data_IF_906594726282
#
_entry.id   IF_906594726282
#
_cell.length_a   1.000
_cell.length_b   1.000
_cell.length_c   1.000
_cell.angle_alpha   90.00
_cell.angle_beta   90.00
_cell.angle_gamma   90.00
#
_symmetry.space_group_name_H-M   'P 1'
#
loop_
_entity.id
_entity.type
_entity.pdbx_description
1 polymer ?
#
# COMPACT_ATOMS: atom_id res chain seq x y z
N UNK A 1 13.81 28.78 -22.10
CA UNK A 1 12.37 28.13 -22.41
C UNK A 1 12.88 26.14 -22.41
N UNK A 2 12.24 25.94 -21.06
CA UNK A 2 12.14 24.40 -21.53
C UNK A 2 10.77 23.79 -21.98
N UNK A 3 10.91 23.17 -23.01
CA UNK A 3 10.02 22.57 -23.43
C UNK A 3 10.26 21.05 -23.20
N UNK A 4 8.71 20.05 -22.71
CA UNK A 4 8.81 18.84 -22.17
C UNK A 4 7.97 18.16 -23.73
N UNK A 5 8.40 17.26 -24.24
CA UNK A 5 8.01 16.56 -25.41
C UNK A 5 7.80 15.12 -24.92
N UNK A 6 6.65 15.14 -25.39
CA UNK A 6 5.85 13.87 -25.45
C UNK A 6 5.49 13.21 -26.72
N UNK A 7 6.46 11.23 -26.31
CA UNK A 7 6.09 10.41 -27.49
C UNK A 7 5.41 9.49 -26.92
N UNK A 8 5.36 8.29 -28.16
CA UNK A 8 4.51 7.17 -28.05
C UNK A 8 5.53 6.08 -26.30
N UNK A 9 6.68 6.29 -26.30
CA UNK A 9 7.24 5.81 -25.10
C UNK A 9 6.66 6.13 -23.81
N UNK A 10 6.73 7.90 -23.68
CA UNK A 10 6.21 8.79 -22.64
C UNK A 10 4.76 9.06 -22.25
N UNK A 11 3.79 8.79 -23.33
CA UNK A 11 2.59 8.74 -23.40
C UNK A 11 1.91 7.17 -23.03
N UNK A 12 2.55 6.37 -23.03
CA UNK A 12 2.03 4.94 -23.00
C UNK A 12 1.18 5.06 -21.46
N UNK A 13 -0.36 4.40 -21.52
CA UNK A 13 -0.62 4.52 -20.01
C UNK A 13 -0.10 3.86 -19.24
N UNK A 14 0.26 3.86 -17.55
CA UNK A 14 0.50 3.94 -16.87
C UNK A 14 0.25 1.37 -16.53
N UNK A 15 0.14 1.47 -18.14
CA UNK A 15 -0.22 -0.64 -17.58
C UNK A 15 1.53 -1.12 -17.22
N UNK A 16 2.12 -0.52 -17.75
CA UNK A 16 3.74 -1.11 -17.75
C UNK A 16 4.43 -0.91 -16.29
N UNK A 17 3.40 -0.33 -15.16
CA UNK A 17 3.77 0.31 -14.12
C UNK A 17 3.73 -0.77 -13.01
N UNK A 18 3.62 -2.09 -12.88
CA UNK A 18 3.39 -2.86 -12.15
C UNK A 18 4.34 -3.46 -11.36
N UNK A 19 5.46 -3.48 -12.30
CA UNK A 19 6.77 -4.28 -12.26
C UNK A 19 8.04 -3.06 -11.23
N UNK A 20 7.91 -3.76 -10.11
CA UNK A 20 8.96 -2.62 -9.10
C UNK A 20 8.38 -1.69 -8.37
N UNK A 21 6.90 -1.59 -8.64
CA UNK A 21 6.49 -0.23 -7.64
C UNK A 21 5.69 -0.90 -6.25
N UNK A 22 6.03 -0.16 -5.21
CA UNK A 22 5.34 -0.49 -4.24
C UNK A 22 3.77 0.45 -3.86
N UNK A 23 2.96 -0.45 -3.93
CA UNK A 23 1.50 -0.17 -3.75
C UNK A 23 0.73 -0.95 -2.65
N UNK A 24 -0.34 -0.48 -2.37
CA UNK A 24 -1.58 -1.04 -1.33
C UNK A 24 -2.54 -0.34 -2.40
N UNK A 25 -3.59 -1.42 -2.55
CA UNK A 25 -4.50 -1.52 -3.50
C UNK A 25 -5.67 -1.79 -1.84
N UNK A 26 -6.58 -1.07 -1.93
CA UNK A 26 -7.98 -0.62 -0.88
C UNK A 26 -9.50 -0.84 -1.80
N UNK A 27 -9.92 -1.64 -1.06
CA UNK A 27 -11.45 -1.40 -1.48
C UNK A 27 -12.76 -1.34 -0.40
N UNK A 28 -13.95 -0.40 -0.69
CA UNK A 28 -14.31 -0.22 0.52
C UNK A 28 -14.99 -1.51 1.89
N UNK A 29 -15.16 -2.42 0.99
CA UNK A 29 -15.47 -3.90 1.83
C UNK A 29 -13.95 -4.22 2.60
N UNK A 30 -13.16 -3.34 2.76
CA UNK A 30 -11.76 -3.40 3.57
C UNK A 30 -10.30 -4.82 2.91
N UNK A 31 -10.82 -5.08 1.75
CA UNK A 31 -10.09 -5.57 1.18
C UNK A 31 -8.43 -4.97 0.90
N UNK A 32 -7.55 -5.66 1.08
CA UNK A 32 -6.28 -4.89 0.81
C UNK A 32 -5.79 -6.10 0.21
N UNK A 33 -4.72 -5.15 -1.13
CA UNK A 33 -3.51 -6.30 -1.50
C UNK A 33 -2.44 -5.22 -1.97
N UNK A 34 -1.14 -5.67 -1.58
CA UNK A 34 0.24 -5.52 -1.88
C UNK A 34 0.61 -5.85 -2.83
N UNK A 35 1.25 -4.96 -3.79
CA UNK A 35 2.01 -5.42 -4.62
C UNK A 35 2.67 -6.40 -4.68
N UNK A 36 3.62 -7.18 -5.64
CA UNK A 36 4.12 -8.12 -5.41
C UNK A 36 6.02 -7.43 -4.97
N UNK A 37 6.06 -6.65 -5.41
CA UNK A 37 7.43 -5.79 -4.40
C UNK A 37 7.22 -5.66 -3.34
N UNK A 38 6.17 -4.82 -2.71
CA UNK A 38 6.06 -4.51 -1.35
C UNK A 38 5.92 -6.03 -0.26
N UNK A 39 5.26 -6.89 -1.43
CA UNK A 39 4.37 -8.30 -0.46
C UNK A 39 6.12 -8.92 -0.25
N UNK A 40 6.91 -9.22 -1.09
CA UNK A 40 9.07 -9.40 -1.08
C UNK A 40 9.44 -8.35 0.06
N UNK A 41 9.30 -7.30 -0.34
CA UNK A 41 10.19 -6.47 0.58
C UNK A 41 9.38 -6.40 2.44
N UNK A 42 8.04 -6.99 2.61
CA UNK A 42 7.91 -6.71 4.04
C UNK A 42 7.78 -8.65 4.53
N UNK A 43 8.31 -9.22 3.36
CA UNK A 43 8.90 -10.68 3.54
C UNK A 43 7.52 -11.72 4.19
N UNK A 44 6.40 -11.06 3.13
CA UNK A 44 4.62 -11.78 3.42
C UNK A 44 4.50 -12.82 2.33
N UNK A 45 5.30 -12.64 1.28
CA UNK A 45 4.76 -13.32 -0.01
C UNK A 45 5.04 -15.27 0.58
N UNK A 46 5.10 -15.61 1.77
CA UNK A 46 4.72 -17.25 1.87
C UNK A 46 3.34 -16.77 2.99
N UNK A 47 2.62 -15.98 3.09
CA UNK A 47 2.05 -15.43 4.05
C UNK A 47 2.37 -14.83 5.19
N UNK A 48 1.73 -14.93 6.56
CA UNK A 48 2.19 -13.93 8.03
C UNK A 48 1.17 -13.30 8.20
N UNK A 49 1.59 -12.01 9.16
CA UNK A 49 0.49 -11.21 9.55
C UNK A 49 1.32 -9.87 9.29
N UNK A 50 0.50 -9.30 9.22
CA UNK A 50 0.87 -7.11 8.93
C UNK A 50 -0.22 -6.60 10.32
N UNK A 51 0.69 -5.49 10.19
CA UNK A 51 -0.49 -4.41 11.15
C UNK A 51 -0.08 -3.16 10.17
N UNK A 52 -1.18 -2.25 10.76
CA UNK A 52 -1.46 -1.21 10.22
C UNK A 52 -0.85 -0.38 11.76
N UNK A 53 -0.11 0.93 11.50
CA UNK A 53 0.12 2.12 12.38
C UNK A 53 -0.52 3.54 11.95
N UNK A 54 -0.91 4.10 12.65
CA UNK A 54 -1.32 5.51 12.48
C UNK A 54 -0.10 6.14 13.90
N UNK A 55 0.14 7.26 13.29
CA UNK A 55 0.87 8.14 14.19
C UNK A 55 -0.20 9.31 14.12
N UNK A 56 -0.78 9.25 15.85
CA UNK A 56 -0.94 10.79 15.63
C UNK A 56 -1.07 11.86 15.65
N UNK A 57 0.23 12.16 16.25
CA UNK A 57 0.88 13.36 15.72
C UNK A 57 1.31 14.23 14.37
N UNK A 58 1.52 13.03 13.42
CA UNK A 58 1.89 13.44 12.17
C UNK A 58 0.53 12.78 11.86
N UNK A 59 -0.38 12.31 11.42
CA UNK A 59 -1.25 11.41 10.81
C UNK A 59 -1.10 10.59 10.20
N UNK A 60 -0.14 10.14 9.87
CA UNK A 60 0.82 9.65 8.86
C UNK A 60 0.45 7.97 8.88
N UNK A 61 0.24 7.09 8.08
CA UNK A 61 -0.23 5.90 8.29
C UNK A 61 0.69 4.70 7.28
N UNK A 62 1.20 3.72 8.24
CA UNK A 62 1.96 2.78 8.01
C UNK A 62 1.68 1.45 8.04
N UNK A 63 2.26 0.76 7.73
CA UNK A 63 1.94 -1.34 7.55
C UNK A 63 3.30 -1.71 7.79
N UNK A 64 3.46 -2.47 8.79
CA UNK A 64 4.74 -3.59 9.28
C UNK A 64 4.50 -4.91 9.42
N UNK A 65 5.34 -5.74 8.69
CA UNK A 65 5.13 -7.01 9.43
C UNK A 65 5.25 -7.23 10.42
N UNK A 66 4.39 -8.58 10.79
CA UNK A 66 4.42 -8.95 12.63
C UNK A 66 4.43 -10.16 12.77
N UNK A 67 4.74 -10.84 14.06
CA UNK A 67 4.75 -12.25 14.33
C UNK A 67 3.38 -11.86 15.21
N UNK A 68 2.75 -11.34 15.96
CA UNK A 68 1.93 -11.32 16.78
C UNK A 68 0.28 -12.11 16.02
N UNK A 69 -0.03 -13.12 17.10
CA UNK A 69 -0.92 -13.66 16.70
C UNK A 69 -2.30 -12.69 16.22
N UNK A 70 -2.19 -11.66 16.97
CA UNK A 70 -3.60 -10.08 16.69
C UNK A 70 -3.41 -9.41 15.24
N UNK A 71 -1.80 -9.99 14.47
CA UNK A 71 -2.25 -9.09 13.34
C UNK A 71 -3.18 -10.11 12.26
N UNK A 72 -3.42 -9.08 11.41
CA UNK A 72 -3.94 -8.98 10.19
C UNK A 72 -3.35 -10.53 9.36
N UNK A 73 -4.26 -11.66 9.12
CA UNK A 73 -3.84 -12.59 8.76
C UNK A 73 -3.99 -12.44 7.20
N UNK A 74 -2.16 -13.16 6.31
CA UNK A 74 -2.50 -12.14 4.95
C UNK A 74 -2.78 -13.88 4.32
N UNK A 75 -3.66 -13.71 3.71
CA UNK A 75 -3.87 -14.77 2.34
C UNK A 75 -2.90 -14.70 1.15
N UNK A 76 -2.44 -15.84 0.54
CA UNK A 76 -1.40 -15.86 -0.60
C UNK A 76 -2.40 -15.80 -1.64
N UNK A 77 -2.74 -15.12 -2.57
CA UNK A 77 -2.89 -15.03 -3.64
C UNK A 77 -1.91 -15.15 -4.97
N UNK A 78 -2.03 -15.65 -5.93
CA UNK A 78 -1.44 -16.17 -7.11
C UNK A 78 -0.55 -15.15 -7.67
N UNK A 79 -0.36 -14.05 -7.34
CA UNK A 79 0.55 -12.89 -7.48
C UNK A 79 0.81 -11.90 -6.44
N UNK A 80 -0.18 -11.52 -5.60
CA UNK A 80 0.48 -10.33 -4.38
C UNK A 80 0.10 -11.28 -3.06
N UNK A 81 0.44 -10.38 -2.19
CA UNK A 81 -0.16 -11.05 -0.25
C UNK A 81 -2.01 -9.65 -0.53
N UNK A 82 -2.18 -10.72 0.18
CA UNK A 82 -4.51 -10.15 0.91
C UNK A 82 -4.74 -10.30 1.62
N UNK A 83 -5.20 -8.84 2.56
CA UNK A 83 -5.86 -9.68 3.84
C UNK A 83 -7.04 -8.62 3.53
N UNK A 84 -7.62 -8.58 4.88
CA UNK A 84 -9.26 -8.18 5.14
C UNK A 84 -8.82 -6.74 6.38
N UNK A 85 -9.04 -5.72 6.46
CA UNK A 85 -8.66 -4.61 7.31
C UNK A 85 -9.80 -3.64 6.90
N UNK A 86 -11.25 -3.82 7.58
CA UNK A 86 -12.43 -3.02 6.96
C UNK A 86 -12.34 -1.62 7.44
N UNK A 87 -12.31 -1.93 9.09
CA UNK A 87 -12.21 -0.76 9.74
C UNK A 87 -11.52 0.59 9.62
N UNK A 88 -10.31 -0.27 9.43
CA UNK A 88 -8.84 0.73 8.81
C UNK A 88 -8.89 1.02 8.14
N UNK A 89 -9.30 0.48 6.85
CA UNK A 89 -8.86 0.74 5.23
C UNK A 89 -10.26 2.20 5.36
N UNK A 90 -11.39 1.94 5.63
CA UNK A 90 -12.65 2.94 5.80
C UNK A 90 -12.06 4.05 6.77
N UNK A 91 -11.29 3.94 7.60
CA UNK A 91 -10.41 4.77 8.23
C UNK A 91 -9.43 6.23 6.88
N UNK A 92 -8.49 5.32 6.46
CA UNK A 92 -6.85 5.56 5.95
C UNK A 92 -8.35 6.07 4.27
N UNK A 93 -9.04 5.45 3.62
CA UNK A 93 -9.92 6.12 2.95
C UNK A 93 -10.66 7.53 3.03
N UNK A 94 -11.13 7.54 4.61
CA UNK A 94 -11.75 8.89 4.70
C UNK A 94 -11.10 10.06 4.86
N UNK A 95 -10.07 9.97 5.41
CA UNK A 95 -8.45 10.38 5.72
C UNK A 95 -8.49 10.96 4.20
N UNK A 96 -8.04 10.05 3.20
CA UNK A 96 -7.46 10.26 2.12
C UNK A 96 -8.62 10.84 1.25
N UNK A 97 -9.83 11.18 1.86
CA UNK A 97 -11.19 11.81 0.92
C UNK A 97 -11.57 11.23 -0.22
N UNK A 98 -11.29 9.88 -0.03
CA UNK A 98 -11.92 9.13 -0.92
C UNK A 98 -13.24 8.37 -1.12
N UNK A 99 -14.06 9.06 -2.08
CA UNK A 99 -15.04 8.33 -2.49
C UNK A 99 -15.26 6.94 -2.87
N UNK A 100 -14.44 6.83 -3.55
CA UNK A 100 -14.54 5.79 -4.69
C UNK A 100 -14.57 4.19 -3.54
N UNK A 101 -15.11 3.18 -4.65
CA UNK A 101 -15.53 1.48 -4.07
C UNK A 101 -13.84 1.12 -4.23
N UNK A 102 -12.68 1.62 -5.05
CA UNK A 102 -11.77 1.10 -4.84
C UNK A 102 -10.52 2.23 -4.89
N UNK A 103 -9.29 2.32 -4.27
CA UNK A 103 -8.14 2.88 -4.61
C UNK A 103 -6.70 2.17 -4.35
N UNK A 104 -5.46 3.09 -5.38
CA UNK A 104 -4.45 2.62 -4.72
C UNK A 104 -3.49 3.45 -4.27
N UNK A 105 -2.77 3.50 -3.47
CA UNK A 105 -1.82 4.09 -2.97
C UNK A 105 -0.39 3.78 -3.46
N UNK A 106 0.65 4.83 -3.61
CA UNK A 106 2.09 4.17 -3.60
C UNK A 106 2.27 3.89 -2.08
N UNK A 107 3.61 3.16 -1.66
CA UNK A 107 4.39 3.39 -0.61
C UNK A 107 5.87 3.81 -0.61
N UNK A 108 6.00 4.47 0.41
CA UNK A 108 7.68 4.99 0.42
C UNK A 108 8.42 4.29 0.45
N UNK A 109 9.91 4.23 -0.40
CA UNK A 109 10.99 3.24 -0.46
C UNK A 109 11.55 3.03 0.53
N UNK A 110 11.85 4.26 1.31
CA UNK A 110 12.60 3.78 2.75
C UNK A 110 11.62 3.66 3.93
N UNK A 111 11.78 2.61 4.37
CA UNK A 111 11.12 2.41 5.75
C UNK A 111 11.40 3.34 7.10
N UNK A 112 10.96 3.64 7.80
CA UNK A 112 11.42 3.83 9.02
C UNK A 112 11.46 2.39 9.93
N UNK A 113 12.23 2.41 11.20
CA UNK A 113 12.28 1.63 12.47
C UNK A 113 12.26 1.82 13.49
N UNK A 114 11.52 1.76 14.34
CA UNK A 114 10.70 1.89 15.67
C UNK A 114 10.99 0.66 16.38
N UNK A 115 11.24 0.72 17.96
CA UNK A 115 11.53 -0.85 18.54
C UNK A 115 11.89 -2.12 17.90
N UNK A 116 12.74 -2.01 16.61
CA UNK A 116 13.55 -3.17 15.89
C UNK A 116 12.52 -3.46 14.49
N UNK A 117 11.06 -3.01 14.91
CA UNK A 117 9.93 -3.12 13.73
C UNK A 117 10.53 -2.30 12.51
N UNK A 118 10.39 -2.61 11.47
CA UNK A 118 10.16 -1.70 10.48
C UNK A 118 9.04 -1.37 9.63
N UNK A 119 8.50 -0.15 9.38
CA UNK A 119 7.43 0.28 8.80
C UNK A 119 7.51 1.01 7.58
N UNK A 120 6.70 0.81 6.84
CA UNK A 120 6.41 1.38 5.35
C UNK A 120 5.52 2.46 5.66
N UNK A 121 5.56 3.52 5.10
CA UNK A 121 5.05 4.33 5.17
C UNK A 121 3.75 4.92 3.86
N UNK A 122 2.60 4.84 4.03
CA UNK A 122 1.72 4.69 2.99
C UNK A 122 1.23 6.27 2.05
N UNK A 123 1.62 6.25 1.41
CA UNK A 123 1.69 7.91 0.63
C UNK A 123 0.25 8.23 0.61
N UNK A 124 -0.97 9.07 1.18
CA UNK A 124 -2.12 9.37 0.80
C UNK A 124 -2.24 10.45 0.05
N UNK A 125 -1.52 11.40 -0.32
CA UNK A 125 -1.58 12.71 -1.09
C UNK A 125 -1.71 12.60 -2.48
N UNK A 126 -1.38 11.61 -3.34
CA UNK A 126 -1.94 11.34 -4.56
C UNK A 126 -2.75 9.94 -4.92
N UNK A 127 -3.70 9.64 -4.04
CA UNK A 127 -4.27 8.42 -4.45
C UNK A 127 -4.70 7.88 -5.79
N UNK A 128 -4.66 6.89 -6.19
CA UNK A 128 -4.35 5.96 -8.18
C UNK A 128 -5.33 5.83 -7.93
N UNK A 129 -7.31 6.28 -8.77
CA UNK A 129 -8.22 5.46 -8.69
C UNK A 129 -7.97 4.16 -10.31
N UNK A 130 -8.58 3.42 -9.55
CA UNK A 130 -8.61 2.51 -11.23
C UNK A 130 -10.68 2.09 -12.05
#
# INVERSE_FOLDING_TARGET
MALIVYNKENSRPQQVVYQGKRTINMDSKGTVYLSKTMSIELGILGGGRVNFAHDEDTGEWYICHTTDKDGFTVWKDKRCARFSAGFIVRRIMLQAKVERKTVQFMIAKAPIEVGGTVYYKILLSNPIFK
#
